data_IF_497525605793
#
_entry.id   IF_497525605793
#
_cell.length_a   1.000
_cell.length_b   1.000
_cell.length_c   1.000
_cell.angle_alpha   90.00
_cell.angle_beta   90.00
_cell.angle_gamma   90.00
#
_symmetry.space_group_name_H-M   'P 1'
#
loop_
_entity.id
_entity.type
_entity.pdbx_description
1 polymer ?
#
# COMPACT_ATOMS: atom_id res chain seq x y z
N UNK A 1 1.64 8.87 -22.99
CA UNK A 1 1.80 7.68 -22.43
C UNK A 1 2.99 7.52 -22.15
N UNK A 2 4.23 7.67 -20.64
CA UNK A 2 5.41 7.56 -20.51
C UNK A 2 5.93 6.35 -21.56
N UNK A 3 7.16 6.82 -21.91
CA UNK A 3 8.01 6.16 -22.70
C UNK A 3 8.81 4.68 -21.30
N UNK A 4 9.43 3.76 -21.97
CA UNK A 4 9.97 2.78 -21.09
C UNK A 4 11.56 3.46 -19.88
N UNK A 5 11.91 4.14 -20.51
CA UNK A 5 12.71 4.81 -19.91
C UNK A 5 12.61 6.22 -18.63
N UNK A 6 11.00 6.66 -19.31
CA UNK A 6 10.61 7.65 -18.38
C UNK A 6 10.16 6.75 -17.34
N UNK A 7 9.91 5.80 -17.36
CA UNK A 7 8.67 5.09 -16.53
C UNK A 7 9.98 4.79 -15.24
N UNK A 8 11.19 4.48 -15.41
CA UNK A 8 12.64 4.01 -14.96
C UNK A 8 13.20 5.33 -14.19
N UNK A 9 13.08 6.11 -14.81
CA UNK A 9 13.48 7.69 -14.40
C UNK A 9 12.67 7.79 -12.90
N UNK A 10 11.51 7.43 -13.59
CA UNK A 10 10.69 8.10 -12.30
C UNK A 10 10.55 7.27 -11.27
N UNK A 11 10.80 5.79 -11.15
CA UNK A 11 10.59 4.81 -10.54
C UNK A 11 11.84 4.81 -8.96
N UNK A 12 13.08 5.34 -10.12
CA UNK A 12 14.66 5.93 -9.77
C UNK A 12 14.59 7.27 -8.73
N UNK A 13 13.52 8.22 -9.08
CA UNK A 13 13.40 9.48 -8.44
C UNK A 13 12.52 8.86 -6.94
N UNK A 14 11.56 8.31 -7.27
CA UNK A 14 10.53 7.73 -5.85
C UNK A 14 11.46 6.72 -4.95
N UNK A 15 12.45 6.53 -5.54
CA UNK A 15 13.22 5.28 -4.38
C UNK A 15 13.75 6.49 -4.01
N UNK A 16 14.70 7.60 -4.13
CA UNK A 16 15.44 8.48 -3.65
C UNK A 16 15.08 9.53 -2.70
N UNK A 17 14.07 10.36 -3.13
CA UNK A 17 13.33 11.43 -2.97
C UNK A 17 11.79 10.50 -2.07
N UNK A 18 11.76 9.48 -1.51
CA UNK A 18 10.18 9.46 -1.42
C UNK A 18 10.63 8.69 0.32
N UNK A 19 10.37 9.51 1.12
CA UNK A 19 10.73 8.82 2.69
C UNK A 19 10.47 7.74 2.92
N UNK A 20 9.08 6.96 2.53
CA UNK A 20 8.81 5.98 2.92
C UNK A 20 9.97 4.91 2.53
N UNK A 21 10.71 4.97 1.57
CA UNK A 21 11.85 3.96 0.91
C UNK A 21 13.12 4.79 1.81
N UNK A 22 13.30 4.81 2.74
CA UNK A 22 14.17 5.59 3.54
C UNK A 22 14.77 4.02 4.58
N UNK A 23 16.20 3.81 4.14
CA UNK A 23 16.75 2.48 4.75
C UNK A 23 16.84 1.43 4.31
N UNK A 24 15.83 1.45 2.88
CA UNK A 24 16.07 0.24 1.80
C UNK A 24 17.04 0.57 0.82
N UNK A 25 17.60 -0.93 0.99
CA UNK A 25 18.51 -0.86 0.30
C UNK A 25 18.13 -2.27 -0.84
N UNK A 26 18.16 -2.16 -2.30
CA UNK A 26 17.88 -3.01 -3.32
C UNK A 26 18.72 -3.87 -3.77
N UNK A 27 18.68 -5.04 -4.25
CA UNK A 27 19.92 -5.81 -4.95
C UNK A 27 19.79 -5.66 -6.41
N UNK A 28 18.32 -5.05 -6.82
CA UNK A 28 17.95 -5.17 -8.11
C UNK A 28 17.62 -3.76 -8.98
N UNK A 29 17.62 -3.24 -9.89
CA UNK A 29 17.51 -1.68 -10.47
C UNK A 29 16.17 -1.56 -11.32
N UNK A 30 15.56 -0.30 -11.30
CA UNK A 30 14.51 -0.09 -11.74
C UNK A 30 14.40 -0.46 -12.82
N UNK A 31 15.08 -0.70 -13.87
CA UNK A 31 15.03 -1.68 -15.42
C UNK A 31 14.62 -2.68 -14.85
N UNK A 32 15.35 -3.87 -13.47
CA UNK A 32 14.51 -5.00 -13.31
C UNK A 32 13.44 -4.81 -13.20
N UNK A 33 13.17 -4.10 -12.17
CA UNK A 33 11.36 -3.62 -12.06
C UNK A 33 10.40 -3.90 -12.94
N UNK A 34 10.52 -2.90 -13.77
CA UNK A 34 10.10 -2.69 -15.26
C UNK A 34 9.97 -4.10 -16.23
N UNK A 35 11.05 -4.57 -16.39
CA UNK A 35 10.79 -5.82 -17.52
C UNK A 35 9.67 -6.86 -16.45
N UNK A 36 9.62 -6.83 -15.44
CA UNK A 36 8.70 -7.93 -15.07
C UNK A 36 7.62 -7.22 -14.56
N UNK A 37 6.53 -5.88 -14.67
CA UNK A 37 5.99 -5.33 -14.61
C UNK A 37 4.90 -5.43 -15.68
N UNK A 38 3.92 -5.25 -15.51
CA UNK A 38 2.86 -5.83 -17.16
C UNK A 38 2.42 -4.68 -17.50
N UNK A 39 2.16 -4.73 -18.65
CA UNK A 39 2.08 -3.81 -19.94
C UNK A 39 1.36 -2.38 -19.29
N UNK A 40 -0.42 -3.08 -18.83
CA UNK A 40 -0.83 -1.45 -18.27
C UNK A 40 -0.95 -1.24 -16.84
N UNK A 41 -1.09 -0.32 -15.88
CA UNK A 41 -0.86 0.06 -14.96
C UNK A 41 -2.04 -0.60 -13.93
N UNK A 42 -2.52 -1.39 -13.33
CA UNK A 42 -3.11 -1.41 -12.67
C UNK A 42 -3.85 -0.65 -11.38
N UNK A 43 -4.97 -0.15 -11.23
CA UNK A 43 -5.16 1.17 -9.69
C UNK A 43 -6.07 0.65 -9.73
N UNK A 44 -6.22 0.01 -8.30
CA UNK A 44 -7.74 -0.10 -7.66
C UNK A 44 -7.87 1.45 -6.90
N UNK A 45 -8.61 2.32 -7.51
CA UNK A 45 -8.92 3.82 -6.71
C UNK A 45 -8.83 3.39 -5.07
N UNK A 46 -10.09 2.98 -3.87
CA UNK A 46 -10.08 2.74 -3.32
C UNK A 46 -9.32 1.78 -2.23
N UNK A 47 -8.51 1.10 -3.02
CA UNK A 47 -7.61 0.64 -2.09
C UNK A 47 -5.81 1.28 -1.82
N UNK A 48 -6.49 1.77 -2.86
CA UNK A 48 -4.97 3.23 -3.24
C UNK A 48 -5.09 4.25 -2.11
N UNK A 49 -6.45 4.56 -1.93
CA UNK A 49 -6.69 5.60 -1.10
C UNK A 49 -6.63 5.07 0.36
N UNK A 50 -7.04 4.15 0.53
CA UNK A 50 -7.42 3.61 2.14
C UNK A 50 -5.77 3.33 2.50
N UNK A 51 -5.20 2.21 1.42
CA UNK A 51 -3.99 2.39 2.14
C UNK A 51 -2.63 3.40 2.38
N UNK A 52 -2.45 4.61 1.42
CA UNK A 52 -2.22 5.78 2.37
C UNK A 52 -3.23 6.96 3.16
N UNK A 53 -4.14 6.03 4.01
CA UNK A 53 -4.73 6.58 4.84
C UNK A 53 -4.37 6.01 5.73
N UNK A 54 -4.35 4.64 5.92
CA UNK A 54 -3.40 3.94 7.17
C UNK A 54 -2.34 4.22 7.15
N UNK A 55 -1.31 4.41 5.94
CA UNK A 55 0.24 4.70 5.81
C UNK A 55 0.23 6.26 6.82
N UNK A 56 -0.54 7.07 6.38
CA UNK A 56 -0.69 8.17 7.14
C UNK A 56 -1.05 8.18 8.51
N UNK A 57 -1.70 7.63 9.35
CA UNK A 57 -2.50 7.14 10.43
C UNK A 57 -1.08 6.70 11.29
N UNK A 58 -0.19 5.85 11.04
CA UNK A 58 0.20 4.47 11.00
C UNK A 58 2.09 5.97 11.69
N UNK A 59 2.11 6.92 10.82
CA UNK A 59 3.36 7.84 10.67
C UNK A 59 3.06 8.96 11.76
N UNK A 60 1.83 9.19 11.80
CA UNK A 60 1.18 10.81 12.54
C UNK A 60 0.62 10.16 13.57
N UNK A 61 0.04 8.94 13.99
CA UNK A 61 -0.90 8.84 15.08
C UNK A 61 0.34 7.89 16.55
N UNK A 62 0.21 8.22 17.89
CA UNK A 62 1.38 7.23 18.51
C UNK A 62 1.25 5.26 18.42
N UNK A 63 -0.69 5.27 17.71
CA UNK A 63 -1.17 4.29 17.59
C UNK A 63 -2.01 4.27 17.16
N UNK A 64 -2.73 2.96 16.21
CA UNK A 64 -4.10 3.36 15.50
C UNK A 64 -4.73 1.72 16.09
N UNK A 65 -6.24 2.21 16.36
CA UNK A 65 -6.74 0.93 16.82
C UNK A 65 -7.37 -0.14 15.37
N UNK A 66 -6.86 -1.00 15.41
CA UNK A 66 -6.85 -2.11 14.86
C UNK A 66 -7.60 -3.77 15.29
N UNK A 67 -7.91 -4.45 14.96
CA UNK A 67 -8.57 -5.51 15.48
C UNK A 67 -8.41 -6.23 13.68
N UNK A 68 -8.45 -7.78 13.99
CA UNK A 68 -9.34 -8.82 12.69
C UNK A 68 -10.57 -8.91 12.26
N UNK A 69 -11.19 -8.91 11.17
CA UNK A 69 -12.34 -9.41 11.31
C UNK A 69 -12.28 -10.61 10.12
N UNK A 70 -13.46 -11.67 10.80
CA UNK A 70 -13.46 -12.76 9.95
C UNK A 70 -14.50 -12.97 9.46
N UNK A 71 -15.06 -12.03 9.49
CA UNK A 71 -16.61 -11.55 8.70
C UNK A 71 -16.90 -10.29 7.96
N UNK A 72 -17.53 -9.70 6.86
CA UNK A 72 -18.29 -8.68 7.05
C UNK A 72 -18.84 -7.71 7.92
N UNK A 73 -20.00 -8.73 8.45
CA UNK A 73 -20.75 -8.16 9.40
C UNK A 73 -19.92 -7.49 10.73
N UNK A 74 -19.03 -8.67 11.26
CA UNK A 74 -17.87 -8.18 12.19
C UNK A 74 -16.86 -7.02 11.75
N UNK A 75 -16.75 -6.62 10.50
CA UNK A 75 -15.49 -5.25 10.08
C UNK A 75 -17.06 -4.22 10.01
N UNK A 76 -17.78 -4.41 9.76
CA UNK A 76 -19.00 -3.51 10.43
C UNK A 76 -19.28 -2.87 11.34
N UNK A 77 -19.15 -3.77 12.34
CA UNK A 77 -19.71 -3.62 14.12
C UNK A 77 -18.08 -2.98 14.45
N UNK A 78 -17.24 -3.12 14.01
CA UNK A 78 -15.73 -2.84 14.62
C UNK A 78 -15.19 -1.54 14.21
N UNK A 79 -15.92 -0.83 12.91
CA UNK A 79 -15.97 0.62 12.22
C UNK A 79 -16.86 1.32 13.37
N UNK A 80 -18.69 0.82 13.47
CA UNK A 80 -18.96 1.09 14.21
C UNK A 80 -18.98 1.49 15.57
N UNK A 81 -17.98 0.51 16.29
CA UNK A 81 -17.65 0.74 17.21
C UNK A 81 -16.03 1.80 17.65
N UNK A 82 -15.93 2.51 16.59
CA UNK A 82 -15.00 3.48 16.26
C UNK A 82 -13.34 3.01 15.70
N UNK A 83 -13.25 1.67 15.48
CA UNK A 83 -11.79 1.08 14.94
C UNK A 83 -11.67 1.71 13.38
N UNK A 84 -10.52 2.46 13.87
CA UNK A 84 -9.62 2.99 12.36
C UNK A 84 -8.96 1.97 11.21
N UNK A 85 -8.41 0.80 11.63
CA UNK A 85 -8.46 0.05 10.42
C UNK A 85 -8.63 -1.45 11.19
N UNK A 86 -8.87 -2.16 10.29
CA UNK A 86 -9.38 -3.68 10.48
C UNK A 86 -8.47 -4.70 9.31
N UNK A 87 -8.15 -5.99 9.95
CA UNK A 87 -7.25 -6.86 9.67
C UNK A 87 -8.19 -8.13 9.05
N UNK A 88 -8.73 -7.96 7.60
CA UNK A 88 -9.57 -8.93 6.80
C UNK A 88 -8.78 -10.17 6.74
N UNK A 89 -8.99 -11.09 7.64
CA UNK A 89 -8.25 -12.09 7.99
C UNK A 89 -9.07 -13.26 6.56
N UNK A 90 -7.86 -13.37 5.49
CA UNK A 90 -8.31 -14.17 4.73
C UNK A 90 -8.38 -15.70 4.63
N UNK A 91 -7.79 -15.95 5.72
CA UNK A 91 -7.46 -17.39 6.17
C UNK A 91 -9.09 -17.82 6.27
N UNK A 92 -9.36 -17.25 7.16
CA UNK A 92 -11.10 -17.47 8.01
C UNK A 92 -12.08 -17.14 7.27
N UNK A 93 -12.28 -16.15 5.92
CA UNK A 93 -13.11 -15.29 5.38
C UNK A 93 -12.83 -16.53 4.14
N UNK A 94 -11.84 -16.71 3.47
CA UNK A 94 -12.16 -17.86 2.48
C UNK A 94 -11.94 -19.33 2.93
#
# INVERSE_FOLDING_TARGET
MQTKQEQVQALEQDWITNPRWSGITRPYSAEDVLKLRGSYKLEYTIATEMSRKLWEKLNNQDWVAGLGALTGNQAVQEVDAGLEAIYLSGWQVA
#
